data_IF_413279263304
#
_entry.id   IF_413279263304
#
_cell.length_a   1.000
_cell.length_b   1.000
_cell.length_c   1.000
_cell.angle_alpha   90.00
_cell.angle_beta   90.00
_cell.angle_gamma   90.00
#
_symmetry.space_group_name_H-M   'P 1'
#
loop_
_entity.id
_entity.type
_entity.pdbx_description
1 polymer ?
#
# COMPACT_ATOMS: atom_id res chain seq x y z
N UNK A 1 -28.41 20.98 -9.23
CA UNK A 1 -28.64 20.04 -8.31
C UNK A 1 -27.44 19.41 -8.00
N UNK A 2 -26.63 19.14 -6.90
CA UNK A 2 -25.61 18.01 -6.22
C UNK A 2 -24.79 17.08 -7.17
N UNK A 3 -23.82 17.75 -7.45
CA UNK A 3 -22.66 16.84 -7.88
C UNK A 3 -22.57 16.47 -6.97
N UNK A 4 -22.83 14.50 -6.63
CA UNK A 4 -22.18 13.69 -5.69
C UNK A 4 -20.97 14.14 -6.29
N UNK A 5 -20.00 14.64 -4.46
CA UNK A 5 -18.36 14.29 -4.46
C UNK A 5 -18.12 12.67 -4.72
N UNK A 6 -17.57 12.85 -5.50
CA UNK A 6 -16.87 11.39 -5.92
C UNK A 6 -15.91 11.17 -4.84
N UNK A 7 -15.53 10.03 -3.90
CA UNK A 7 -14.79 9.90 -2.98
C UNK A 7 -13.19 10.27 -3.87
N UNK A 8 -12.10 10.83 -2.97
CA UNK A 8 -11.19 10.93 -3.91
C UNK A 8 -10.15 10.44 -3.83
N UNK A 9 -10.32 9.08 -3.25
CA UNK A 9 -9.60 8.24 -2.94
C UNK A 9 -9.17 7.06 -4.55
N UNK A 10 -10.21 7.49 -5.65
CA UNK A 10 -9.71 6.29 -6.99
C UNK A 10 -9.78 6.77 -8.53
N UNK A 11 -8.99 7.78 -8.36
CA UNK A 11 -8.29 8.45 -9.41
C UNK A 11 -7.26 9.10 -9.89
N UNK A 12 -6.52 8.28 -10.79
CA UNK A 12 -5.00 9.05 -11.15
C UNK A 12 -5.31 8.41 -12.81
N UNK A 13 -4.81 9.45 -13.51
CA UNK A 13 -4.63 9.43 -14.90
C UNK A 13 -4.44 11.33 -15.14
N UNK A 14 -3.17 11.44 -15.67
CA UNK A 14 -2.60 11.47 -16.67
C UNK A 14 -1.13 11.99 -17.20
N UNK A 15 0.06 11.47 -17.31
CA UNK A 15 0.35 11.07 -18.62
C UNK A 15 0.44 9.79 -19.02
N UNK A 16 0.41 9.14 -19.91
CA UNK A 16 -0.66 8.23 -20.58
C UNK A 16 -0.71 6.79 -19.81
N UNK A 17 -0.36 6.74 -19.16
CA UNK A 17 0.01 5.39 -18.00
C UNK A 17 -0.10 5.14 -16.50
N UNK A 18 -1.57 5.89 -15.88
CA UNK A 18 -1.08 5.39 -14.12
C UNK A 18 -1.29 4.17 -14.14
N UNK A 19 -0.88 2.99 -13.92
CA UNK A 19 -0.64 1.53 -12.76
C UNK A 19 -0.67 1.34 -11.37
N UNK A 20 -2.50 1.44 -11.38
CA UNK A 20 -3.01 0.61 -9.96
C UNK A 20 -2.30 -0.96 -10.55
N UNK A 21 -0.91 -0.77 -9.73
CA UNK A 21 -0.19 -2.16 -9.69
C UNK A 21 -1.44 -3.65 -9.23
N UNK A 22 -1.71 -4.32 -9.74
CA UNK A 22 -1.95 -5.78 -9.18
C UNK A 22 -1.02 -6.31 -8.52
N UNK A 23 -1.39 -7.56 -8.02
CA UNK A 23 -0.70 -8.31 -6.82
C UNK A 23 0.14 -9.28 -7.70
N UNK A 24 0.50 -8.75 -8.72
CA UNK A 24 1.52 -9.57 -9.94
C UNK A 24 2.08 -8.70 -10.60
N UNK A 25 2.68 -7.48 -10.54
CA UNK A 25 3.29 -6.70 -10.65
C UNK A 25 4.85 -5.86 -10.92
N UNK A 26 5.56 -6.46 -10.44
CA UNK A 26 7.45 -5.91 -10.00
C UNK A 26 7.87 -5.37 -11.87
N UNK A 27 7.21 -6.44 -12.56
CA UNK A 27 7.61 -6.35 -14.53
C UNK A 27 6.86 -4.76 -14.59
N UNK A 28 5.83 -4.72 -14.26
CA UNK A 28 4.93 -3.80 -14.72
C UNK A 28 5.29 -2.14 -14.00
N UNK A 29 5.77 -2.54 -12.84
CA UNK A 29 6.61 -1.29 -12.23
C UNK A 29 8.01 -0.74 -12.78
N UNK A 30 8.57 -1.71 -13.19
CA UNK A 30 9.81 -1.16 -13.54
C UNK A 30 9.74 -1.18 -14.95
N UNK A 31 8.48 -1.50 -15.58
CA UNK A 31 8.69 -1.22 -17.32
C UNK A 31 8.13 0.45 -16.92
N UNK A 32 7.04 0.77 -15.78
CA UNK A 32 6.84 1.81 -16.12
C UNK A 32 7.76 3.30 -15.33
N UNK A 33 8.56 2.57 -14.88
CA UNK A 33 9.32 3.47 -14.37
C UNK A 33 10.69 3.84 -15.64
N UNK A 34 10.54 2.80 -16.36
CA UNK A 34 11.39 3.17 -17.69
C UNK A 34 10.36 4.18 -18.51
N UNK A 35 9.17 4.40 -18.32
CA UNK A 35 8.34 5.00 -19.16
C UNK A 35 8.28 6.33 -18.30
N UNK A 36 8.55 6.35 -17.36
CA UNK A 36 8.72 8.07 -16.79
C UNK A 36 8.38 8.07 -15.69
N UNK A 37 7.10 7.20 -15.10
CA UNK A 37 6.59 7.02 -14.67
C UNK A 37 7.36 7.81 -12.44
N UNK A 38 6.61 8.21 -12.07
CA UNK A 38 7.95 8.93 -10.49
C UNK A 38 6.73 8.61 -9.79
N UNK A 39 5.28 8.50 -9.27
CA UNK A 39 4.64 8.37 -8.22
C UNK A 39 3.53 7.03 -8.49
N UNK A 40 3.63 5.92 -7.35
CA UNK A 40 2.96 5.18 -7.47
C UNK A 40 2.12 5.40 -6.26
N UNK A 41 0.98 4.59 -5.79
CA UNK A 41 -0.06 4.90 -4.80
C UNK A 41 -0.59 3.42 -4.49
N UNK A 42 -0.18 3.23 -3.09
CA UNK A 42 -0.09 1.75 -2.65
C UNK A 42 -1.00 1.74 -1.41
N UNK A 43 -2.20 1.96 -1.67
CA UNK A 43 -3.30 2.04 -0.64
C UNK A 43 -3.79 0.25 -0.39
N UNK A 44 -4.13 -0.23 -1.16
CA UNK A 44 -5.03 -1.94 -0.68
C UNK A 44 -4.04 -2.79 -0.14
N UNK A 45 -2.92 -2.69 -0.71
CA UNK A 45 -1.91 -3.29 0.10
C UNK A 45 -1.82 -3.07 1.89
N UNK A 46 -1.40 -2.07 1.68
CA UNK A 46 -1.13 -1.66 2.96
C UNK A 46 -2.33 -1.65 3.95
N UNK A 47 -3.62 -1.51 3.52
CA UNK A 47 -4.77 -1.90 4.65
C UNK A 47 -4.92 -3.42 4.80
N UNK A 48 -4.77 -3.82 3.58
CA UNK A 48 -5.03 -5.66 3.58
C UNK A 48 -4.08 -5.93 4.83
N UNK A 49 -2.36 -5.91 4.99
CA UNK A 49 -1.62 -5.95 6.00
C UNK A 49 -2.11 -5.71 7.35
N UNK A 50 -2.32 -4.48 7.31
CA UNK A 50 -2.56 -4.18 8.76
C UNK A 50 -4.15 -4.84 9.03
N UNK A 51 -4.98 -5.18 8.46
CA UNK A 51 -6.19 -6.20 8.59
C UNK A 51 -5.80 -7.68 9.00
N UNK A 52 -4.86 -8.28 8.09
CA UNK A 52 -4.25 -9.39 7.91
C UNK A 52 -3.76 -9.68 9.50
N UNK A 53 -3.10 -8.46 9.97
CA UNK A 53 -2.06 -8.63 11.15
C UNK A 53 -3.05 -8.71 12.78
N UNK A 54 -3.90 -7.78 11.97
CA UNK A 54 -5.65 -7.53 13.42
C UNK A 54 -5.62 -8.73 13.40
N UNK A 55 -6.46 -9.50 12.08
CA UNK A 55 -7.34 -10.58 12.41
C UNK A 55 -6.19 -11.97 13.36
N UNK A 56 -5.33 -11.94 12.80
CA UNK A 56 -4.32 -13.00 13.37
C UNK A 56 -4.13 -12.53 15.16
N UNK A 57 -3.69 -11.74 15.44
CA UNK A 57 -3.83 -10.97 16.28
C UNK A 57 -4.68 -11.13 17.42
N UNK A 58 -6.03 -10.48 17.04
CA UNK A 58 -7.39 -10.84 17.84
C UNK A 58 -8.17 -12.68 17.76
N UNK A 59 -7.71 -12.98 16.92
CA UNK A 59 -8.16 -14.57 17.01
C UNK A 59 -6.78 -15.42 17.83
N UNK A 60 -6.09 -15.08 18.10
CA UNK A 60 -5.23 -15.95 18.67
C UNK A 60 -5.00 -16.32 20.09
N UNK A 61 -5.15 -17.61 20.71
CA UNK A 61 -5.13 -18.35 21.67
C UNK A 61 -4.57 -17.89 23.11
N UNK A 62 -4.82 -16.21 23.22
CA UNK A 62 -4.05 -15.44 24.10
C UNK A 62 -4.38 -14.34 24.51
N UNK A 63 -4.52 -13.60 25.33
CA UNK A 63 -4.90 -12.68 26.00
C UNK A 63 -3.67 -11.86 25.30
N UNK A 64 -4.12 -11.05 24.62
CA UNK A 64 -3.33 -9.51 23.65
C UNK A 64 -3.48 -8.49 24.57
N UNK A 65 -2.29 -7.73 24.82
CA UNK A 65 -2.54 -6.57 25.26
C UNK A 65 -2.60 -5.56 24.02
N UNK A 66 -3.58 -4.44 23.80
CA UNK A 66 -4.36 -3.70 22.64
C UNK A 66 -2.93 -2.92 22.05
N UNK A 67 -1.85 -2.47 22.84
CA UNK A 67 -0.85 -1.72 22.61
C UNK A 67 0.11 -2.13 21.89
N UNK A 68 0.10 -3.91 21.76
CA UNK A 68 0.75 -4.58 21.33
C UNK A 68 0.50 -4.92 19.65
N UNK A 69 -1.15 -5.06 19.92
CA UNK A 69 -1.94 -5.68 18.94
C UNK A 69 -1.61 -4.33 17.40
N UNK A 70 -2.25 -3.54 18.22
CA UNK A 70 -1.64 -2.21 17.09
C UNK A 70 -0.86 -1.67 16.72
N UNK A 71 0.78 -1.77 17.39
CA UNK A 71 1.93 -1.99 17.04
C UNK A 71 2.37 -2.72 15.84
N UNK A 72 1.60 -4.12 16.40
CA UNK A 72 2.40 -5.77 14.81
C UNK A 72 1.65 -5.04 13.97
N UNK A 73 0.12 -4.50 13.94
CA UNK A 73 -0.06 -4.41 12.94
C UNK A 73 0.09 -2.97 11.88
N UNK A 74 0.60 -1.88 12.70
CA UNK A 74 1.46 -0.69 12.23
C UNK A 74 2.79 -1.28 11.45
N UNK A 75 3.59 -2.34 12.17
CA UNK A 75 4.92 -2.69 11.53
C UNK A 75 4.82 -3.95 10.47
N UNK A 76 3.65 -4.87 10.63
CA UNK A 76 2.79 -5.35 9.32
C UNK A 76 2.95 -4.20 7.84
N UNK A 77 2.23 -3.07 8.19
CA UNK A 77 2.11 -2.24 7.16
C UNK A 77 3.18 -1.51 6.55
N UNK A 78 4.66 -1.49 7.77
CA UNK A 78 5.69 -0.63 7.39
C UNK A 78 6.33 -1.46 6.91
N UNK A 79 6.56 -2.83 6.41
CA UNK A 79 7.15 -4.02 5.95
C UNK A 79 6.43 -3.56 4.92
N UNK A 80 5.04 -3.43 3.75
CA UNK A 80 4.77 -3.47 2.21
C UNK A 80 5.44 -2.18 1.91
N UNK A 81 5.15 -0.82 3.23
CA UNK A 81 5.97 0.10 2.29
C UNK A 81 7.23 0.00 1.74
N UNK A 82 8.17 -0.70 3.30
CA UNK A 82 9.96 -0.71 3.01
C UNK A 82 9.35 -1.52 1.52
N UNK A 83 9.10 -2.66 1.31
CA UNK A 83 9.03 -3.38 0.12
C UNK A 83 8.76 -2.72 -1.11
N UNK A 84 7.86 -1.97 -0.73
CA UNK A 84 7.31 -0.88 -2.45
C UNK A 84 8.61 0.01 -2.57
N UNK A 85 9.21 0.71 -1.16
CA UNK A 85 10.41 1.78 -1.51
C UNK A 85 11.21 0.89 -2.34
N UNK A 86 11.91 -0.33 -1.86
CA UNK A 86 12.89 -0.88 -2.66
C UNK A 86 12.45 -1.35 -3.93
N UNK A 87 11.26 -1.49 -4.04
CA UNK A 87 10.72 -1.73 -5.50
C UNK A 87 11.04 -0.84 -6.84
N UNK A 88 10.69 0.45 -6.02
CA UNK A 88 10.78 1.52 -7.34
C UNK A 88 11.81 2.28 -6.89
N UNK A 89 13.04 1.59 -6.07
CA UNK A 89 14.35 2.57 -6.20
C UNK A 89 14.14 3.59 -5.38
N UNK A 90 13.75 3.89 -4.60
CA UNK A 90 13.79 5.07 -3.73
C UNK A 90 14.42 4.88 -2.39
N UNK A 91 14.22 3.85 -1.89
CA UNK A 91 15.11 3.71 -0.83
C UNK A 91 16.48 4.68 -0.43
N UNK A 92 16.21 5.41 0.94
CA UNK A 92 17.30 6.07 1.04
C UNK A 92 17.64 7.35 0.61
N UNK A 93 16.51 7.44 -0.31
CA UNK A 93 16.21 9.11 -1.26
C UNK A 93 15.64 10.10 -0.14
N UNK A 94 16.01 11.20 -0.05
CA UNK A 94 15.74 12.02 0.52
C UNK A 94 14.92 13.09 -0.23
#
# INVERSE_FOLDING_TARGET
PAAAALPIDNYIFFAPYVLDVPKSGDEMIRRSIELGITKFNVNTEVRQAYLDDLKVSLTADRKADLLDVMRSAIAAMQAVVATKLKLFGSAGRV
#
